data_IF_989175448848
#
_entry.id   IF_989175448848
#
_cell.length_a   1.000
_cell.length_b   1.000
_cell.length_c   1.000
_cell.angle_alpha   90.00
_cell.angle_beta   90.00
_cell.angle_gamma   90.00
#
_symmetry.space_group_name_H-M   'P 1'
#
loop_
_entity.id
_entity.type
_entity.pdbx_description
1 polymer ?
#
# COMPACT_ATOMS: atom_id res chain seq x y z
N UNK A 1 -10.99 13.45 -11.69
CA UNK A 1 -11.94 12.85 -11.75
C UNK A 1 -12.30 11.86 -10.72
N UNK A 2 -13.43 12.11 -10.00
CA UNK A 2 -13.72 11.47 -8.60
C UNK A 2 -13.96 9.97 -8.74
N UNK A 3 -13.46 9.37 -7.42
CA UNK A 3 -13.34 7.81 -7.06
C UNK A 3 -14.83 7.82 -7.40
N UNK A 4 -15.47 6.59 -8.09
CA UNK A 4 -16.86 6.12 -7.97
C UNK A 4 -17.39 5.49 -7.46
N UNK A 5 -16.75 4.43 -6.80
CA UNK A 5 -16.72 3.13 -6.04
C UNK A 5 -16.78 3.50 -4.65
N UNK A 6 -17.81 2.46 -3.99
CA UNK A 6 -18.12 2.87 -2.64
C UNK A 6 -17.29 2.26 -1.93
N UNK A 7 -16.61 3.18 -1.20
CA UNK A 7 -15.01 2.30 0.23
C UNK A 7 -16.73 1.45 1.25
N UNK A 8 -15.88 0.79 1.89
CA UNK A 8 -16.58 -0.51 3.07
C UNK A 8 -17.02 0.78 3.86
N UNK A 9 -16.42 1.72 4.03
CA UNK A 9 -16.92 2.68 5.01
C UNK A 9 -18.19 3.39 4.98
N UNK A 10 -18.71 3.34 3.51
CA UNK A 10 -19.59 4.27 2.91
C UNK A 10 -19.36 5.48 2.29
N UNK A 11 -17.65 6.13 2.29
CA UNK A 11 -17.69 7.02 1.27
C UNK A 11 -16.86 7.11 -0.20
N UNK A 12 -16.36 7.73 -0.43
CA UNK A 12 -15.70 7.32 -1.68
C UNK A 12 -14.15 8.18 -1.65
N UNK A 13 -12.93 8.02 -2.38
CA UNK A 13 -12.02 8.21 -2.67
C UNK A 13 -11.51 8.04 -1.23
N UNK A 14 -11.60 6.57 -0.59
CA UNK A 14 -11.15 6.90 0.79
C UNK A 14 -8.92 5.85 0.25
N UNK A 15 -8.47 6.58 1.11
CA UNK A 15 -6.61 6.15 0.96
C UNK A 15 -6.72 4.69 0.71
N UNK A 16 -7.78 3.34 1.65
CA UNK A 16 -7.70 2.36 1.74
C UNK A 16 -8.35 1.73 0.86
N UNK A 17 -8.92 2.37 0.13
CA UNK A 17 -9.56 1.77 -1.88
C UNK A 17 -8.11 1.92 -2.78
N UNK A 18 -6.79 2.40 -2.53
CA UNK A 18 -5.77 2.24 -3.17
C UNK A 18 -4.64 1.77 -2.56
N UNK A 19 -4.59 2.21 -0.82
CA UNK A 19 -3.31 2.11 -0.30
C UNK A 19 -3.56 0.31 0.91
N UNK A 20 -4.64 0.12 0.48
CA UNK A 20 -4.47 -1.41 1.27
C UNK A 20 -4.40 -2.86 0.43
N UNK A 21 -4.44 -3.84 1.25
CA UNK A 21 -4.54 -5.50 0.39
C UNK A 21 -5.16 -5.63 -0.53
N UNK A 22 -6.58 -4.93 -0.35
CA UNK A 22 -7.56 -4.96 -1.01
C UNK A 22 -7.41 -3.93 -2.46
N UNK A 23 -7.04 -2.72 -1.96
CA UNK A 23 -7.01 -1.83 -3.12
C UNK A 23 -5.72 -1.82 -3.83
N UNK A 24 -4.71 -2.93 -3.72
CA UNK A 24 -3.87 -3.47 -4.82
C UNK A 24 -4.16 -4.10 -5.40
N UNK A 25 -5.24 -4.92 -5.29
CA UNK A 25 -5.77 -5.78 -6.11
C UNK A 25 -7.35 -4.85 -7.10
N UNK A 26 -7.52 -3.80 -6.26
CA UNK A 26 -8.77 -3.51 -7.23
C UNK A 26 -7.85 -2.41 -8.32
N UNK A 27 -6.90 -1.87 -7.71
CA UNK A 27 -5.99 -0.62 -8.71
C UNK A 27 -5.38 -1.82 -9.96
N UNK A 28 -5.01 -3.47 -9.94
CA UNK A 28 -4.65 -4.07 -10.87
C UNK A 28 -5.67 -4.59 -11.04
N UNK A 29 -6.83 -4.84 -11.07
CA UNK A 29 -7.89 -5.05 -12.02
C UNK A 29 -8.59 -3.92 -12.52
N UNK A 30 -8.54 -2.58 -11.97
CA UNK A 30 -8.96 -1.49 -12.96
C UNK A 30 -8.11 -1.31 -14.28
N UNK A 31 -6.61 -1.65 -14.26
CA UNK A 31 -5.95 -1.63 -15.33
C UNK A 31 -6.00 -2.71 -16.43
N UNK A 32 -6.37 -3.88 -15.71
CA UNK A 32 -6.68 -5.05 -16.63
C UNK A 32 -7.94 -4.79 -17.80
N UNK A 33 -9.02 -4.37 -17.13
CA UNK A 33 -10.39 -3.85 -17.27
C UNK A 33 -10.28 -2.45 -18.97
N UNK A 34 -9.16 -1.76 -18.08
CA UNK A 34 -9.41 -0.44 -18.95
C UNK A 34 -8.19 -1.01 -20.12
N UNK A 35 -7.10 -2.15 -20.29
CA UNK A 35 -6.31 -1.75 -21.33
C UNK A 35 -6.31 -3.56 -21.56
N UNK A 36 -7.14 -4.09 -22.29
CA UNK A 36 -7.08 -5.67 -22.86
C UNK A 36 -6.24 -5.96 -23.30
N UNK A 37 -5.97 -5.26 -24.34
CA UNK A 37 -4.32 -6.01 -25.17
C UNK A 37 -3.26 -5.73 -24.47
N UNK A 38 -2.93 -5.20 -23.23
CA UNK A 38 -1.77 -5.02 -22.54
C UNK A 38 -1.31 -6.77 -21.77
N UNK A 39 -0.16 -6.94 -22.22
CA UNK A 39 -0.13 -8.50 -21.66
C UNK A 39 0.07 -8.22 -20.01
N UNK A 40 -0.30 -9.04 -19.65
CA UNK A 40 -0.26 -9.22 -17.73
C UNK A 40 -0.26 -10.87 -17.09
N UNK A 41 0.56 -11.61 -16.65
CA UNK A 41 0.47 -12.86 -16.31
C UNK A 41 -0.94 -12.67 -14.88
N UNK A 42 -1.79 -11.39 -14.75
CA UNK A 42 -2.75 -11.63 -13.95
C UNK A 42 -4.09 -11.44 -14.61
N UNK A 43 -3.99 -11.84 -15.59
CA UNK A 43 -5.38 -12.22 -16.60
C UNK A 43 -5.37 -13.46 -16.45
N UNK A 44 -4.16 -14.38 -16.12
CA UNK A 44 -4.53 -16.17 -15.85
C UNK A 44 -5.01 -16.43 -14.42
N UNK A 45 -5.03 -15.47 -13.18
CA UNK A 45 -5.06 -15.02 -12.06
C UNK A 45 -6.80 -15.44 -11.79
N UNK A 46 -7.34 -16.21 -11.50
CA UNK A 46 -9.22 -16.09 -10.79
C UNK A 46 -9.53 -15.18 -9.96
N UNK A 47 -8.41 -15.12 -8.66
CA UNK A 47 -9.12 -14.45 -8.04
C UNK A 47 -7.67 -13.64 -7.50
N UNK A 48 -7.90 -11.92 -8.06
CA UNK A 48 -7.07 -11.34 -7.92
C UNK A 48 -7.32 -10.95 -6.33
N UNK A 49 -5.83 -10.74 -5.70
CA UNK A 49 -5.17 -10.43 -4.57
C UNK A 49 -3.84 -9.54 -4.34
N UNK A 50 -3.95 -8.93 -3.57
CA UNK A 50 -2.15 -8.05 -2.96
C UNK A 50 -1.45 -9.40 -3.28
N UNK A 51 -1.30 -10.19 -2.31
CA UNK A 51 -0.11 -11.22 -2.89
C UNK A 51 -0.20 -11.48 -4.15
N UNK A 52 -0.36 -12.30 -5.22
CA UNK A 52 -0.89 -12.55 -6.21
C UNK A 52 0.01 -11.50 -7.65
N UNK A 53 -0.51 -9.81 -6.94
CA UNK A 53 -0.30 -9.02 -7.79
C UNK A 53 1.20 -8.19 -7.20
N UNK A 54 1.58 -8.42 -6.29
CA UNK A 54 3.11 -8.58 -5.64
C UNK A 54 3.85 -9.81 -5.92
N UNK A 55 3.10 -10.71 -6.26
CA UNK A 55 4.21 -11.64 -6.67
C UNK A 55 4.35 -11.69 -7.80
N UNK A 56 3.79 -10.99 -9.24
CA UNK A 56 3.56 -10.55 -10.29
C UNK A 56 4.51 -9.45 -10.71
N UNK A 57 4.38 -8.44 -9.82
CA UNK A 57 5.08 -7.30 -9.85
C UNK A 57 6.73 -7.38 -9.86
N UNK A 58 7.17 -8.45 -8.70
CA UNK A 58 8.53 -8.71 -8.53
C UNK A 58 9.00 -9.71 -9.94
N UNK A 59 7.77 -10.93 -10.29
CA UNK A 59 8.42 -11.06 -11.46
C UNK A 59 8.78 -10.02 -13.05
N UNK A 60 8.06 -9.09 -12.63
CA UNK A 60 8.75 -8.11 -13.88
C UNK A 60 7.47 -7.59 -14.33
N UNK A 61 6.45 -8.62 -13.93
CA UNK A 61 4.78 -7.77 -14.92
C UNK A 61 4.56 -6.55 -14.50
N UNK A 62 4.37 -5.69 -15.64
CA UNK A 62 4.11 -4.07 -16.22
C UNK A 62 3.20 -3.57 -15.37
N UNK A 63 2.22 -4.47 -15.28
CA UNK A 63 0.75 -3.76 -15.15
C UNK A 63 0.29 -4.23 -13.71
N UNK A 64 1.05 -5.27 -13.49
CA UNK A 64 0.91 -5.41 -11.82
C UNK A 64 2.16 -4.33 -11.02
N UNK A 65 3.05 -4.10 -11.52
CA UNK A 65 3.89 -3.19 -11.02
C UNK A 65 3.69 -2.06 -10.88
N UNK A 66 2.58 -1.43 -12.32
CA UNK A 66 2.16 0.07 -12.30
C UNK A 66 0.50 -0.30 -11.26
N UNK A 67 0.55 -0.87 -10.41
CA UNK A 67 -0.96 -0.96 -9.88
C UNK A 67 0.19 -0.84 -8.43
N UNK A 68 1.13 -1.11 -7.84
CA UNK A 68 2.26 -1.19 -6.81
C UNK A 68 2.08 0.16 -6.91
N UNK A 69 3.17 0.67 -8.02
CA UNK A 69 3.77 2.10 -7.73
C UNK A 69 3.02 3.30 -7.59
N UNK A 70 1.26 2.97 -8.16
CA UNK A 70 0.03 3.30 -7.92
C UNK A 70 -0.24 3.62 -6.43
N UNK A 71 -0.33 2.41 -5.59
CA UNK A 71 -0.58 2.04 -4.01
C UNK A 71 0.38 2.99 -3.55
N UNK A 72 1.89 2.75 -3.54
CA UNK A 72 2.84 3.21 -2.94
C UNK A 72 2.72 5.06 -2.81
N UNK A 73 2.61 5.26 -3.72
CA UNK A 73 2.13 6.57 -4.35
C UNK A 73 1.01 7.22 -3.55
N UNK A 74 -0.09 6.88 -3.59
CA UNK A 74 -0.70 7.25 -2.79
C UNK A 74 -0.71 7.39 -1.49
N UNK A 75 -0.25 5.94 -0.58
CA UNK A 75 0.46 5.99 0.94
C UNK A 75 1.33 6.99 1.55
N UNK A 76 2.99 6.89 -0.07
CA UNK A 76 3.73 7.82 0.12
C UNK A 76 3.07 9.48 0.21
N UNK A 77 2.46 9.92 -0.33
CA UNK A 77 1.77 11.13 -0.20
C UNK A 77 0.95 11.56 1.32
N UNK A 78 0.17 9.87 1.35
CA UNK A 78 -0.51 10.47 2.96
C UNK A 78 0.34 10.69 3.96
N UNK A 79 1.42 9.78 4.17
CA UNK A 79 2.36 9.55 5.10
C UNK A 79 3.04 11.03 4.74
N UNK A 80 3.40 11.46 3.45
CA UNK A 80 3.91 13.00 3.55
C UNK A 80 3.10 14.17 4.32
N UNK A 81 1.95 13.89 3.93
CA UNK A 81 1.10 14.90 4.70
C UNK A 81 0.97 14.64 6.35
N UNK A 82 0.46 13.32 7.14
CA UNK A 82 0.88 13.85 8.17
C UNK A 82 2.92 13.83 8.96
N UNK A 83 3.51 13.83 7.97
CA UNK A 83 4.80 14.17 8.37
C UNK A 83 4.83 15.72 8.54
N UNK A 84 4.33 16.40 7.66
CA UNK A 84 4.04 17.68 8.06
C UNK A 84 3.40 18.08 9.38
N UNK A 85 2.66 17.63 9.70
CA UNK A 85 1.83 17.72 11.31
C UNK A 85 2.14 17.27 12.19
N UNK A 86 3.13 16.10 11.82
CA UNK A 86 3.42 15.02 13.21
C UNK A 86 4.47 15.46 13.22
N UNK A 87 5.68 15.05 12.33
CA UNK A 87 6.68 15.08 11.94
C UNK A 87 7.18 13.47 12.55
N UNK A 88 6.98 12.50 12.43
CA UNK A 88 6.93 10.94 13.48
C UNK A 88 8.61 10.61 13.11
N UNK A 89 9.40 9.94 13.67
CA UNK A 89 10.71 9.25 13.36
C UNK A 89 10.33 8.33 12.38
N UNK A 90 9.03 7.05 12.65
CA UNK A 90 9.22 5.96 11.97
C UNK A 90 7.56 6.05 11.10
N UNK A 91 7.49 5.21 10.08
CA UNK A 91 5.84 4.76 9.74
C UNK A 91 5.80 3.06 9.67
N UNK A 92 5.53 2.07 10.67
CA UNK A 92 5.31 0.93 10.73
C UNK A 92 4.47 0.71 9.89
N UNK A 93 5.06 0.02 8.93
CA UNK A 93 3.89 -1.21 7.80
C UNK A 93 3.66 -2.26 8.11
N UNK A 94 2.15 -2.65 8.44
CA UNK A 94 1.99 -3.95 8.85
C UNK A 94 0.54 -4.66 8.60
N UNK A 95 -0.06 -5.42 9.21
CA UNK A 95 -1.18 -6.28 7.91
C UNK A 95 -0.25 -7.36 6.98
N UNK A 96 -1.49 -7.90 5.82
CA UNK A 96 -1.27 -8.43 5.39
C UNK A 96 -0.23 -7.90 4.01
N UNK A 97 -0.35 -6.91 3.66
CA UNK A 97 0.97 -6.24 2.75
C UNK A 97 2.37 -6.40 3.47
N UNK A 98 2.68 -6.04 4.41
CA UNK A 98 3.85 -6.43 4.93
C UNK A 98 4.39 -7.90 4.71
N UNK A 99 4.15 -8.38 4.24
CA UNK A 99 4.51 -9.82 3.18
C UNK A 99 5.66 -9.72 2.27
N UNK A 100 4.65 -8.32 2.15
CA UNK A 100 5.84 -7.74 0.57
C UNK A 100 7.49 -7.46 0.94
N UNK A 101 7.49 -7.25 1.78
CA UNK A 101 8.79 -7.34 2.44
C UNK A 101 9.44 -5.40 1.98
N UNK A 102 10.76 -5.61 1.94
CA UNK A 102 11.57 -4.54 2.06
C UNK A 102 11.14 -3.96 0.26
N UNK A 103 10.58 -4.80 -1.20
CA UNK A 103 10.07 -4.54 -1.95
C UNK A 103 8.90 -3.26 -2.34
N UNK A 104 8.34 -3.16 -0.53
CA UNK A 104 7.15 -2.38 -1.17
C UNK A 104 7.23 -0.89 -0.05
N UNK A 105 8.42 -1.29 1.03
CA UNK A 105 8.51 -0.19 1.70
C UNK A 105 9.21 0.65 1.02
N UNK A 106 10.88 0.32 0.43
CA UNK A 106 11.20 1.26 -0.82
C UNK A 106 11.25 2.08 -1.39
N UNK A 107 9.92 1.18 -1.71
CA UNK A 107 9.00 2.57 -3.19
C UNK A 107 7.98 3.35 -2.16
N UNK A 108 7.66 3.39 -0.87
CA UNK A 108 6.84 4.05 0.07
C UNK A 108 7.94 5.00 0.19
N UNK A 109 8.88 4.50 0.68
CA UNK A 109 9.88 5.57 1.31
C UNK A 109 10.19 6.52 0.20
N UNK A 110 10.52 6.19 -1.14
CA UNK A 110 10.66 7.20 -1.92
C UNK A 110 9.83 8.02 -2.49
N UNK A 111 8.44 7.82 -2.26
CA UNK A 111 7.55 8.33 -2.81
C UNK A 111 7.40 9.31 -1.23
N UNK A 112 6.99 9.08 0.08
CA UNK A 112 7.36 9.85 0.80
C UNK A 112 8.32 10.93 0.82
N UNK A 113 9.63 10.34 0.52
CA UNK A 113 11.03 11.50 -0.03
C UNK A 113 10.50 12.25 -0.77
N UNK A 114 10.20 11.83 -1.66
CA UNK A 114 10.20 12.87 -2.80
C UNK A 114 8.52 14.36 -2.47
N UNK A 115 7.98 13.49 -1.51
CA UNK A 115 6.90 14.77 -1.23
C UNK A 115 6.66 15.01 -0.02
N UNK A 116 7.89 15.15 0.65
CA UNK A 116 8.35 15.72 2.15
C UNK A 116 9.59 16.28 2.01
N UNK A 117 9.70 17.57 1.23
CA UNK A 117 11.30 17.91 0.88
C UNK A 117 11.38 18.81 1.70
N UNK A 118 10.39 19.29 2.83
CA UNK A 118 10.52 20.32 3.59
C UNK A 118 10.71 19.86 5.07
N UNK A 119 10.68 18.30 5.39
CA UNK A 119 10.94 17.59 6.36
C UNK A 119 12.44 17.76 6.66
N UNK A 120 13.00 17.94 8.12
CA UNK A 120 14.20 18.15 8.54
C UNK A 120 14.95 16.89 8.37
N UNK A 121 13.91 16.10 9.34
CA UNK A 121 14.25 14.56 9.37
C UNK A 121 13.22 13.96 8.43
N UNK A 122 13.79 13.09 7.12
CA UNK A 122 12.81 11.66 6.57
C UNK A 122 12.53 10.66 7.72
N UNK A 123 10.72 10.23 7.88
CA UNK A 123 10.41 9.41 8.81
C UNK A 123 10.81 8.25 8.02
N UNK A 124 11.36 7.23 8.68
CA UNK A 124 11.69 5.66 8.20
C UNK A 124 10.55 5.06 7.57
N UNK A 125 10.38 4.27 6.93
CA UNK A 125 9.08 3.02 6.82
C UNK A 125 9.88 2.29 7.18
N UNK A 126 9.60 1.47 7.78
CA UNK A 126 9.74 0.18 8.35
C UNK A 126 8.77 -0.99 8.04
N UNK A 127 9.29 -2.07 8.20
CA UNK A 127 8.22 -3.73 8.74
C UNK A 127 7.84 -3.66 10.16
N UNK A 128 6.71 -4.28 10.33
CA UNK A 128 6.44 -4.17 11.60
C UNK A 128 6.48 -5.46 12.01
N UNK A 129 7.44 -5.77 13.19
CA UNK A 129 7.55 -7.32 13.70
C UNK A 129 6.94 -8.38 13.40
N UNK A 130 5.70 -7.63 14.08
CA UNK A 130 4.58 -8.28 14.74
C UNK A 130 3.54 -8.94 13.72
N UNK A 131 4.04 -8.85 12.26
CA UNK A 131 2.63 -9.06 11.31
C UNK A 131 1.51 -8.66 11.74
N UNK A 132 0.58 -9.75 11.57
CA UNK A 132 -0.57 -9.63 11.37
C UNK A 132 -1.02 -9.91 12.81
N UNK A 133 -0.38 -10.06 14.23
CA UNK A 133 -0.29 -10.54 15.02
C UNK A 133 -0.28 -9.58 16.13
N UNK A 134 0.15 -8.43 15.60
CA UNK A 134 0.30 -6.86 16.42
C UNK A 134 -0.70 -6.64 17.01
N UNK A 135 -2.21 -6.63 15.98
CA UNK A 135 -3.35 -6.32 17.07
C UNK A 135 -3.78 -7.27 18.63
N UNK A 136 -3.25 -8.11 18.45
CA UNK A 136 -3.57 -9.44 19.41
C UNK A 136 -2.93 -8.78 20.58
N UNK A 137 -1.44 -8.83 20.15
CA UNK A 137 -0.38 -8.84 20.72
C UNK A 137 -0.21 -7.05 21.93
N UNK A 138 -0.83 -6.29 21.21
CA UNK A 138 -1.45 -4.87 21.84
C UNK A 138 -2.53 -4.98 22.51
N UNK A 139 -3.76 -5.88 22.22
CA UNK A 139 -5.22 -5.63 22.90
C UNK A 139 -4.36 -6.12 24.09
N UNK A 140 -3.74 -7.71 24.03
CA UNK A 140 -3.04 -8.53 25.47
C UNK A 140 -1.91 -7.16 26.16
N UNK A 141 -1.62 -6.47 25.68
CA UNK A 141 -0.76 -5.36 26.65
C UNK A 141 -1.26 -4.41 27.37
N UNK A 142 -2.58 -4.29 26.97
CA UNK A 142 -3.43 -3.38 27.15
C UNK A 142 -4.33 -4.04 28.81
N UNK A 143 -4.39 -4.99 28.70
CA UNK A 143 -5.02 -5.89 30.04
C UNK A 143 -4.12 -6.18 30.52
N UNK A 144 -2.11 -6.14 30.81
CA UNK A 144 -1.88 -6.37 31.54
C UNK A 144 -0.67 -5.61 32.19
N UNK A 145 -0.98 -4.27 31.72
CA UNK A 145 -0.06 -3.25 32.41
C UNK A 145 0.73 -3.08 31.45
#
# INVERSE_FOLDING_TARGET
EGETEQCNCGGYGCLEQAASATGIARLARKLLEADLARPSSLREVKNLSAKSVLDAARAGDLLALESVETSCRYLGWAMAGITMVVDPEAYLIGGGVSRAGTFLTEKIQRYHDQLSPMATKKAKVLLATLGNDAGIYGAAKLVLG
#
